data_IF_081958064530
#
_entry.id   IF_081958064530
#
_cell.length_a   1.000
_cell.length_b   1.000
_cell.length_c   1.000
_cell.angle_alpha   90.00
_cell.angle_beta   90.00
_cell.angle_gamma   90.00
#
_symmetry.space_group_name_H-M   'P 1'
#
loop_
_entity.id
_entity.type
_entity.pdbx_description
1 polymer ?
#
# COMPACT_ATOMS: atom_id res chain seq x y z
N UNK A 1 -6.82 18.09 -29.12
CA UNK A 1 -5.97 18.95 -28.31
C UNK A 1 -6.24 19.54 -27.96
N UNK A 2 -7.24 20.38 -26.75
CA UNK A 2 -7.74 22.00 -26.69
C UNK A 2 -7.04 22.18 -25.14
N UNK A 3 -6.28 22.71 -25.42
CA UNK A 3 -5.53 23.54 -24.42
C UNK A 3 -4.08 23.92 -25.10
N UNK A 4 -4.00 25.28 -24.38
CA UNK A 4 -2.16 25.96 -24.47
C UNK A 4 -1.16 25.53 -23.24
N UNK A 5 0.15 25.09 -24.43
CA UNK A 5 1.28 24.25 -23.40
C UNK A 5 1.39 24.76 -22.14
N UNK A 6 1.13 25.89 -22.06
CA UNK A 6 0.99 26.70 -20.63
C UNK A 6 -0.05 25.95 -19.66
N UNK A 7 -1.13 25.88 -20.23
CA UNK A 7 -2.25 25.09 -18.93
C UNK A 7 -1.84 23.65 -18.99
N UNK A 8 -1.25 23.07 -20.02
CA UNK A 8 -1.21 21.43 -19.92
C UNK A 8 0.50 21.17 -18.79
N UNK A 9 1.64 22.37 -18.79
CA UNK A 9 2.67 22.46 -17.93
C UNK A 9 1.87 22.98 -16.39
N UNK A 10 0.95 23.42 -16.27
CA UNK A 10 0.30 23.87 -14.76
C UNK A 10 -0.46 22.43 -14.74
N UNK A 11 -1.10 21.81 -15.20
CA UNK A 11 -2.31 20.46 -14.92
C UNK A 11 -1.00 19.60 -14.22
N UNK A 12 -1.75 18.97 -12.94
CA UNK A 12 -1.05 17.36 -12.62
C UNK A 12 -2.05 16.76 -13.20
N UNK A 13 -2.98 16.40 -14.04
CA UNK A 13 -3.59 15.71 -14.87
C UNK A 13 -3.89 16.27 -16.65
N UNK A 14 -3.07 14.85 -17.41
CA UNK A 14 -3.55 15.93 -18.54
C UNK A 14 -4.26 14.67 -19.34
N UNK A 15 -5.44 15.47 -19.89
CA UNK A 15 -6.27 14.27 -20.53
C UNK A 15 -5.86 14.06 -21.87
N UNK A 16 -5.73 12.99 -22.60
CA UNK A 16 -4.77 12.95 -23.62
C UNK A 16 -5.76 12.81 -24.68
N UNK A 17 -6.66 12.10 -24.36
CA UNK A 17 -8.23 11.91 -25.44
C UNK A 17 -9.14 13.12 -25.58
N UNK A 18 -9.05 14.29 -24.64
CA UNK A 18 -9.49 15.32 -24.41
C UNK A 18 -11.24 14.68 -23.87
N UNK A 19 -11.42 13.59 -23.22
CA UNK A 19 -12.89 12.93 -22.61
C UNK A 19 -12.92 13.27 -21.43
N UNK A 20 -14.07 14.26 -21.07
CA UNK A 20 -14.25 14.88 -19.84
C UNK A 20 -14.92 13.11 -19.08
N UNK A 21 -15.05 12.01 -19.35
CA UNK A 21 -15.64 10.99 -18.60
C UNK A 21 -14.91 10.13 -18.17
N UNK A 22 -13.01 10.46 -18.55
CA UNK A 22 -11.89 10.48 -17.97
C UNK A 22 -12.14 10.51 -16.78
N UNK A 23 -12.65 12.04 -16.03
CA UNK A 23 -12.65 12.14 -14.67
C UNK A 23 -13.85 12.06 -14.06
N UNK A 24 -14.70 11.45 -14.50
CA UNK A 24 -15.67 10.36 -13.84
C UNK A 24 -14.79 9.21 -13.55
N UNK A 25 -13.64 8.11 -14.15
CA UNK A 25 -13.25 7.23 -14.28
C UNK A 25 -12.37 7.62 -12.81
N UNK A 26 -11.82 8.35 -13.12
CA UNK A 26 -10.35 9.03 -12.49
C UNK A 26 -10.57 9.23 -11.06
N UNK A 27 -11.99 9.91 -10.73
CA UNK A 27 -12.87 9.87 -9.56
C UNK A 27 -13.20 8.18 -8.64
N UNK A 28 -13.84 7.05 -9.76
CA UNK A 28 -13.92 6.06 -9.04
C UNK A 28 -12.55 5.14 -8.58
N UNK A 29 -11.75 5.18 -9.97
CA UNK A 29 -10.07 4.72 -9.43
C UNK A 29 -9.61 5.41 -7.93
N UNK A 30 -10.14 6.56 -8.01
CA UNK A 30 -9.21 7.41 -6.54
C UNK A 30 -9.81 6.71 -5.36
N UNK A 31 -10.99 6.58 -5.71
CA UNK A 31 -11.93 5.54 -4.52
C UNK A 31 -11.41 4.14 -4.05
N UNK A 32 -11.49 3.84 -5.21
CA UNK A 32 -10.88 2.40 -5.30
C UNK A 32 -9.73 2.00 -4.67
N UNK A 33 -8.44 3.31 -4.81
CA UNK A 33 -7.11 2.87 -4.48
C UNK A 33 -6.86 3.37 -3.21
N UNK A 34 -7.64 4.27 -2.59
CA UNK A 34 -7.83 4.36 -1.55
C UNK A 34 -8.36 3.54 -0.10
N UNK A 35 -9.51 3.07 -0.51
CA UNK A 35 -9.69 1.85 0.22
C UNK A 35 -8.61 0.84 0.33
N UNK A 36 -8.09 0.21 -1.06
CA UNK A 36 -7.54 -0.49 -1.15
C UNK A 36 -5.94 -0.20 -0.04
N UNK A 37 -5.72 0.91 -0.06
CA UNK A 37 -4.75 1.55 0.45
C UNK A 37 -4.92 0.87 1.94
N UNK A 38 -5.89 1.44 2.56
CA UNK A 38 -6.36 1.21 3.83
C UNK A 38 -5.71 -0.31 4.53
N UNK A 39 -6.89 -1.42 3.14
CA UNK A 39 -6.57 -2.56 3.43
C UNK A 39 -4.55 -2.98 3.27
N UNK A 40 -3.98 -2.47 2.79
CA UNK A 40 -2.68 -2.69 2.63
C UNK A 40 -1.84 -2.57 4.22
N UNK A 41 -2.34 -0.89 4.28
CA UNK A 41 -1.81 -0.42 5.57
C UNK A 41 -1.93 -1.37 6.89
N UNK A 42 -3.24 -2.29 6.92
CA UNK A 42 -3.92 -2.80 8.06
C UNK A 42 -2.95 -4.03 7.66
N UNK A 43 -3.09 -5.08 6.88
CA UNK A 43 -1.77 -6.32 6.99
C UNK A 43 -0.80 -5.63 7.01
N UNK A 44 0.29 -4.86 6.64
CA UNK A 44 1.46 -4.70 7.14
C UNK A 44 1.11 -4.41 8.69
N UNK A 45 0.58 -3.56 9.22
CA UNK A 45 0.23 -3.13 10.61
C UNK A 45 0.28 -3.97 11.35
N UNK A 46 -0.55 -5.14 10.97
CA UNK A 46 -0.92 -6.34 11.60
C UNK A 46 0.44 -7.44 12.00
N UNK A 47 0.95 -7.79 10.75
CA UNK A 47 2.68 -8.00 10.74
C UNK A 47 3.39 -7.80 11.79
N UNK A 48 3.45 -6.70 11.94
CA UNK A 48 4.47 -5.80 13.22
C UNK A 48 4.09 -6.75 14.19
N UNK A 49 3.04 -6.88 14.54
CA UNK A 49 2.15 -7.48 16.23
C UNK A 49 2.85 -9.07 16.62
N UNK A 50 2.85 -9.69 15.58
CA UNK A 50 3.28 -11.20 16.04
C UNK A 50 5.13 -11.05 15.68
N UNK A 51 5.88 -9.95 15.33
CA UNK A 51 7.26 -9.68 15.42
C UNK A 51 7.78 -8.93 16.67
N UNK A 52 6.85 -8.34 17.10
CA UNK A 52 7.16 -7.70 17.99
C UNK A 52 6.95 -8.59 19.89
N UNK A 53 5.86 -9.32 19.42
CA UNK A 53 5.75 -9.88 20.34
C UNK A 53 6.30 -11.45 21.21
N UNK A 54 6.87 -11.85 20.07
CA UNK A 54 8.39 -12.91 20.72
C UNK A 54 9.81 -12.01 21.30
N UNK A 55 9.69 -10.39 20.81
CA UNK A 55 10.87 -9.49 21.35
C UNK A 55 10.40 -9.35 23.16
N UNK A 56 8.93 -9.10 22.99
CA UNK A 56 8.56 -8.77 24.55
C UNK A 56 8.87 -10.13 25.26
N UNK A 57 8.25 -11.00 24.63
CA UNK A 57 8.23 -12.28 25.35
C UNK A 57 10.02 -13.01 25.73
N UNK A 58 10.55 -13.10 25.14
CA UNK A 58 12.43 -12.94 25.48
C UNK A 58 12.53 -12.08 26.30
N UNK A 59 11.94 -11.21 26.46
CA UNK A 59 12.61 -9.86 27.75
C UNK A 59 11.74 -10.30 29.30
N UNK A 60 10.77 -10.60 29.14
CA UNK A 60 10.07 -11.00 30.28
C UNK A 60 10.42 -12.43 31.20
N UNK A 61 10.58 -13.34 30.21
CA UNK A 61 10.31 -14.75 30.62
C UNK A 61 11.82 -15.36 30.20
N UNK A 62 12.95 -14.33 29.76
CA UNK A 62 14.47 -15.24 29.81
C UNK A 62 14.86 -16.33 28.67
N UNK A 63 13.23 -16.39 28.02
CA UNK A 63 13.43 -17.62 27.46
C UNK A 63 14.46 -17.82 25.53
N UNK A 64 14.39 -18.60 24.86
CA UNK A 64 15.33 -18.43 23.75
C UNK A 64 14.90 -17.75 23.15
N UNK A 65 15.52 -16.82 22.26
CA UNK A 65 14.82 -15.94 21.34
C UNK A 65 14.38 -16.57 19.89
N UNK A 66 13.18 -16.16 19.64
CA UNK A 66 12.33 -17.30 18.57
C UNK A 66 12.43 -16.89 17.33
N UNK A 67 12.34 -15.23 17.40
CA UNK A 67 12.90 -14.77 15.73
C UNK A 67 14.26 -13.57 16.02
N UNK A 68 15.29 -14.19 15.44
CA UNK A 68 16.41 -13.07 15.20
C UNK A 68 16.04 -11.72 14.00
N UNK A 69 16.65 -10.59 14.54
CA UNK A 69 16.52 -9.29 13.80
C UNK A 69 16.44 -9.78 12.55
N UNK A 70 17.49 -9.91 11.63
CA UNK A 70 17.42 -10.78 10.37
C UNK A 70 16.54 -11.23 9.62
N UNK A 71 15.62 -12.07 10.60
CA UNK A 71 14.55 -12.94 9.97
C UNK A 71 13.23 -12.17 10.00
N UNK A 72 12.87 -11.51 10.76
CA UNK A 72 12.13 -10.08 10.88
C UNK A 72 12.51 -9.15 9.70
N UNK A 73 13.74 -8.57 9.46
CA UNK A 73 13.98 -7.89 8.04
C UNK A 73 13.53 -8.67 7.11
N UNK A 74 14.14 -10.23 6.33
CA UNK A 74 13.73 -10.72 6.09
C UNK A 74 11.84 -10.92 5.67
N UNK A 75 10.98 -11.29 6.84
CA UNK A 75 9.89 -11.15 6.49
C UNK A 75 9.30 -9.53 5.93
N UNK A 76 9.47 -8.67 6.88
CA UNK A 76 9.54 -7.10 6.16
C UNK A 76 9.63 -6.88 4.57
N UNK A 77 10.99 -7.16 4.38
CA UNK A 77 11.74 -6.82 3.33
C UNK A 77 11.43 -7.35 2.40
N UNK A 78 10.88 -8.92 2.51
CA UNK A 78 10.80 -10.25 1.72
C UNK A 78 9.71 -10.58 1.40
N UNK A 79 8.94 -11.08 2.02
CA UNK A 79 7.96 -11.79 1.95
C UNK A 79 6.44 -10.83 1.97
N UNK A 80 6.64 -9.49 3.08
CA UNK A 80 5.33 -9.23 3.29
C UNK A 80 4.92 -7.85 2.01
N UNK A 81 6.48 -7.69 1.65
CA UNK A 81 6.06 -6.22 0.45
C UNK A 81 5.45 -6.82 -0.92
N UNK A 82 5.07 -8.29 -0.93
CA UNK A 82 4.66 -8.09 -2.57
C UNK A 82 2.88 -9.15 -1.76
N UNK A 83 2.36 -9.55 -0.89
CA UNK A 83 1.07 -9.25 -0.60
C UNK A 83 0.79 -8.18 -0.09
N UNK A 84 1.70 -7.23 0.34
CA UNK A 84 1.12 -6.00 0.34
C UNK A 84 1.03 -4.87 -0.48
N UNK A 85 1.52 -5.20 -1.72
CA UNK A 85 1.56 -4.38 -3.01
C UNK A 85 0.36 -5.04 -3.47
N UNK A 86 -0.09 -6.15 -3.66
CA UNK A 86 -0.83 -7.16 -4.28
C UNK A 86 -2.45 -7.26 -3.18
N UNK A 87 -2.53 -6.65 -2.77
CA UNK A 87 -3.43 -5.83 -1.86
C UNK A 87 -4.00 -4.34 -2.15
N UNK A 88 -3.09 -3.88 -2.44
CA UNK A 88 -3.56 -2.34 -3.00
C UNK A 88 -4.22 -2.25 -4.35
N UNK A 89 -3.81 -3.83 -5.57
CA UNK A 89 -4.53 -4.09 -6.73
C UNK A 89 -5.25 -4.97 -6.76
N UNK A 90 -6.19 -5.23 -5.40
CA UNK A 90 -7.80 -5.88 -4.89
C UNK A 90 -9.01 -4.73 -6.06
N UNK A 91 -10.01 -6.01 -6.57
CA UNK A 91 -10.37 -5.05 -7.57
C UNK A 91 -11.70 -4.82 -6.36
N UNK A 92 -12.56 -4.03 -6.22
CA UNK A 92 -13.64 -3.43 -5.66
C UNK A 92 -14.44 -4.74 -5.79
N UNK A 93 -15.20 -5.64 -4.86
CA UNK A 93 -15.47 -6.15 -4.43
C UNK A 93 -17.30 -5.85 -5.22
N UNK A 94 -17.34 -5.68 -5.69
CA UNK A 94 -18.82 -5.53 -6.20
C UNK A 94 -19.67 -7.09 -6.12
#
# INVERSE_FOLDING_TARGET
IAGSDVSKQAADMILLDDNFASIVTGVEEGRLIFDNLKKSIAYTLTSNIPEITPFLIYLTTDTPLALGTITILCIDLGTDMIPAISLAYEKTKH
#
